data_IF_576534801779
#
_entry.id   IF_576534801779
#
_cell.length_a   1.000
_cell.length_b   1.000
_cell.length_c   1.000
_cell.angle_alpha   90.00
_cell.angle_beta   90.00
_cell.angle_gamma   90.00
#
_symmetry.space_group_name_H-M   'P 1'
#
loop_
_entity.id
_entity.type
_entity.pdbx_description
1 polymer ?
#
# COMPACT_ATOMS: atom_id res chain seq x y z
N UNK A 1 -16.49 12.71 -21.98
CA UNK A 1 -14.89 13.80 -21.53
C UNK A 1 -13.83 12.64 -20.85
N UNK A 2 -13.55 11.81 -20.95
CA UNK A 2 -12.02 11.29 -19.78
C UNK A 2 -11.24 12.56 -20.15
N UNK A 3 -10.62 13.67 -19.75
CA UNK A 3 -9.70 14.12 -20.14
C UNK A 3 -8.39 13.54 -18.83
N UNK A 4 -7.70 13.23 -19.39
CA UNK A 4 -6.17 12.97 -18.83
C UNK A 4 -5.39 14.23 -18.12
N UNK A 5 -5.66 14.39 -17.02
CA UNK A 5 -5.14 15.36 -15.91
C UNK A 5 -3.54 15.21 -15.33
N UNK A 6 -3.07 14.09 -16.50
CA UNK A 6 -1.74 14.09 -15.65
C UNK A 6 -0.67 15.38 -16.14
N UNK A 7 -0.90 15.93 -17.36
CA UNK A 7 -0.60 17.36 -17.86
C UNK A 7 -0.75 18.20 -17.61
N UNK A 8 -1.69 18.54 -16.56
CA UNK A 8 -2.17 20.19 -16.41
C UNK A 8 -1.13 20.30 -15.24
N UNK A 9 -0.48 21.65 -15.59
CA UNK A 9 0.11 23.13 -15.04
C UNK A 9 -1.07 22.95 -13.62
N UNK A 10 -0.42 22.79 -12.30
CA UNK A 10 -1.14 23.00 -11.37
C UNK A 10 -0.88 24.40 -10.86
N UNK A 11 -1.40 25.40 -10.14
CA UNK A 11 -0.99 26.17 -9.37
C UNK A 11 -0.28 25.79 -8.48
N UNK A 12 0.83 27.09 -7.79
CA UNK A 12 1.68 26.53 -6.47
C UNK A 12 0.70 26.48 -5.66
N UNK A 13 -0.15 27.14 -4.91
CA UNK A 13 -0.98 27.05 -3.80
C UNK A 13 -1.83 25.31 -3.89
N UNK A 14 -1.73 24.57 -4.69
CA UNK A 14 -2.22 22.82 -5.23
C UNK A 14 -1.31 22.29 -4.98
N UNK A 15 0.23 22.47 -5.03
CA UNK A 15 1.21 21.31 -5.29
C UNK A 15 1.38 21.28 -3.45
N UNK A 16 1.78 20.11 -3.41
CA UNK A 16 2.37 19.42 -2.05
C UNK A 16 3.94 19.83 -2.17
N UNK A 17 4.71 20.25 -0.95
CA UNK A 17 6.29 20.63 -0.65
C UNK A 17 6.57 18.90 -0.96
N UNK A 18 6.00 17.95 -0.81
CA UNK A 18 6.63 16.47 -1.09
C UNK A 18 6.93 16.14 -2.45
N UNK A 19 7.55 15.25 -3.19
CA UNK A 19 8.48 15.05 -3.98
C UNK A 19 7.66 13.24 -3.86
N UNK A 20 7.30 13.45 -5.42
CA UNK A 20 6.65 11.90 -5.99
C UNK A 20 8.09 10.56 -5.45
N UNK A 21 9.34 10.92 -5.19
CA UNK A 21 10.65 10.35 -4.79
C UNK A 21 10.65 9.96 -3.30
N UNK A 22 9.71 10.91 -2.35
CA UNK A 22 9.42 10.65 -1.38
C UNK A 22 8.36 9.61 -0.57
N UNK A 23 7.26 9.59 -1.35
CA UNK A 23 6.11 8.20 -1.56
C UNK A 23 6.96 6.84 -0.91
N UNK A 24 7.77 6.31 -1.61
CA UNK A 24 8.02 5.05 -1.30
C UNK A 24 8.48 4.96 0.34
N UNK A 25 8.94 5.57 0.98
CA UNK A 25 9.05 6.06 2.44
C UNK A 25 7.90 5.52 3.33
N UNK A 26 6.46 5.68 2.70
CA UNK A 26 5.24 4.46 3.75
C UNK A 26 5.08 3.67 3.63
N UNK A 27 6.13 2.79 2.62
CA UNK A 27 6.57 0.78 2.43
C UNK A 27 7.23 1.20 4.13
N UNK A 28 8.16 1.89 4.48
CA UNK A 28 9.07 2.08 6.22
C UNK A 28 8.32 2.60 7.39
N UNK A 29 7.55 3.09 7.18
CA UNK A 29 6.69 3.61 8.32
C UNK A 29 6.25 2.67 9.61
N UNK A 30 6.07 1.68 9.49
CA UNK A 30 5.94 0.97 10.72
C UNK A 30 7.21 0.01 10.16
N UNK A 31 8.49 0.39 10.81
CA UNK A 31 9.62 -0.87 10.15
C UNK A 31 9.79 -2.43 11.73
N UNK A 32 8.74 -1.94 13.04
CA UNK A 32 8.77 -3.35 13.02
C UNK A 32 7.74 -4.47 13.12
N UNK A 33 6.30 -3.97 12.18
CA UNK A 33 5.92 -4.32 11.08
C UNK A 33 6.46 -5.13 9.97
N UNK A 34 7.39 -4.24 9.42
CA UNK A 34 7.65 -4.63 7.83
C UNK A 34 9.00 -6.04 8.51
N UNK A 35 9.92 -5.93 9.60
CA UNK A 35 10.18 -6.88 9.87
C UNK A 35 9.94 -8.24 10.70
N UNK A 36 8.64 -7.94 10.84
CA UNK A 36 8.09 -9.04 11.89
C UNK A 36 7.55 -10.13 11.15
N UNK A 37 7.17 -9.73 9.65
CA UNK A 37 7.35 -10.86 8.24
C UNK A 37 7.50 -11.68 8.30
N UNK A 38 8.93 -11.84 8.89
CA UNK A 38 10.41 -12.53 8.81
C UNK A 38 9.90 -13.78 9.99
N UNK A 39 9.26 -13.47 10.71
CA UNK A 39 9.04 -14.04 12.10
C UNK A 39 7.52 -15.89 11.48
N UNK A 40 7.03 -15.22 11.14
CA UNK A 40 5.93 -16.62 10.74
C UNK A 40 7.07 -17.95 10.27
N UNK A 41 6.20 -18.87 11.23
CA UNK A 41 6.85 -19.89 11.09
C UNK A 41 6.75 -21.00 9.52
N UNK A 42 5.01 -21.09 9.54
CA UNK A 42 4.63 -21.23 8.36
C UNK A 42 4.42 -20.31 7.20
N UNK A 43 4.14 -20.65 5.76
CA UNK A 43 3.69 -19.86 4.90
C UNK A 43 2.52 -19.08 4.95
N UNK A 44 1.50 -19.93 5.64
CA UNK A 44 -0.06 -19.10 5.81
C UNK A 44 0.52 -17.67 6.89
N UNK A 45 1.43 -18.02 8.41
CA UNK A 45 1.96 -17.18 8.91
C UNK A 45 2.56 -15.85 8.55
N UNK A 46 3.41 -16.10 7.61
CA UNK A 46 4.50 -14.94 6.93
C UNK A 46 3.06 -14.58 6.08
N UNK A 47 1.91 -15.07 5.03
CA UNK A 47 1.10 -14.24 4.70
C UNK A 47 0.38 -13.49 5.17
N UNK A 48 -0.42 -13.74 6.73
CA UNK A 48 -0.98 -13.45 6.76
C UNK A 48 0.18 -12.04 7.37
N UNK A 49 1.25 -12.26 8.28
CA UNK A 49 1.97 -10.79 8.69
C UNK A 49 2.73 -9.95 7.50
N UNK A 50 2.85 -10.46 5.83
CA UNK A 50 2.26 -9.74 5.02
C UNK A 50 1.35 -8.92 4.82
N UNK A 51 0.08 -9.58 4.72
CA UNK A 51 -1.21 -8.99 4.42
C UNK A 51 -0.74 -7.40 5.75
N UNK A 52 -0.98 -8.17 6.32
CA UNK A 52 -0.99 -6.93 8.22
C UNK A 52 -0.27 -5.80 8.01
N UNK A 53 0.66 -6.04 7.57
CA UNK A 53 1.70 -5.22 7.07
C UNK A 53 1.52 -4.27 5.92
N UNK A 54 1.10 -4.56 4.77
CA UNK A 54 0.37 -4.25 3.69
C UNK A 54 -0.64 -3.29 4.17
N UNK A 55 -1.69 -3.95 4.88
CA UNK A 55 -2.69 -2.81 5.42
C UNK A 55 -2.53 -1.56 6.02
N UNK A 56 -1.24 -1.80 7.46
CA UNK A 56 -0.89 -0.94 7.84
C UNK A 56 -0.35 0.17 7.16
N UNK A 57 0.38 0.33 5.89
CA UNK A 57 1.03 1.41 5.17
C UNK A 57 0.10 1.74 4.62
N UNK A 58 -1.68 1.25 4.02
CA UNK A 58 -2.02 2.23 3.84
C UNK A 58 -2.67 3.35 3.96
N UNK A 59 -2.84 3.85 5.58
CA UNK A 59 -3.23 5.10 6.02
C UNK A 59 -2.20 6.24 5.61
N UNK A 60 -1.22 5.59 5.78
CA UNK A 60 0.11 6.68 5.65
C UNK A 60 0.10 7.00 4.10
N UNK A 61 0.19 6.27 3.33
CA UNK A 61 0.09 5.92 1.37
C UNK A 61 -1.10 7.04 1.34
N UNK A 62 -2.22 6.80 2.03
CA UNK A 62 -3.51 7.67 1.30
C UNK A 62 -4.60 8.55 1.94
N UNK A 63 -3.65 9.05 3.32
CA UNK A 63 -4.66 9.86 4.21
C UNK A 63 -3.41 10.69 5.20
N UNK A 64 -1.99 10.45 5.14
CA UNK A 64 -1.26 11.17 5.86
C UNK A 64 -1.13 12.91 5.38
N UNK A 65 -1.46 13.16 4.10
CA UNK A 65 -1.50 14.50 3.38
C UNK A 65 -2.95 15.26 3.72
N UNK A 66 -4.29 14.45 4.02
CA UNK A 66 -4.61 15.19 3.89
C UNK A 66 -4.75 16.07 5.66
N UNK A 67 -4.14 15.05 6.18
CA UNK A 67 -3.98 14.99 7.73
C UNK A 67 -2.80 17.15 8.22
N UNK A 68 -2.37 17.10 7.39
CA UNK A 68 -1.19 18.04 7.87
C UNK A 68 -1.35 19.02 6.72
N UNK A 69 -2.03 19.25 5.95
CA UNK A 69 -2.17 20.27 5.05
C UNK A 69 -3.40 20.56 4.69
N UNK A 70 -4.40 20.33 5.38
CA UNK A 70 -6.02 20.47 4.96
C UNK A 70 -6.65 20.37 4.06
N UNK A 71 -6.07 19.60 2.73
CA UNK A 71 -6.85 19.40 1.78
C UNK A 71 -5.73 18.33 0.83
N UNK A 72 -6.35 17.68 -0.36
CA UNK A 72 -5.49 16.85 -1.22
C UNK A 72 -4.25 17.83 -2.53
N UNK A 73 -3.08 17.80 -2.15
CA UNK A 73 -2.73 18.24 -2.72
C UNK A 73 -1.61 17.92 -3.88
N UNK A 74 -1.13 18.27 -5.17
CA UNK A 74 -0.72 17.63 -6.30
C UNK A 74 0.69 17.29 -5.75
N UNK A 75 1.48 16.65 -5.62
CA UNK A 75 3.21 16.17 -5.55
C UNK A 75 3.59 16.59 -6.35
N UNK A 76 5.21 17.11 -6.40
CA UNK A 76 5.97 17.61 -6.80
C UNK A 76 6.39 16.43 -7.79
N UNK A 77 6.33 16.87 -9.04
CA UNK A 77 6.98 15.97 -9.98
C UNK A 77 8.59 15.95 -10.36
N UNK A 78 8.94 15.15 -9.41
CA UNK A 78 10.70 15.03 -9.49
C UNK A 78 11.16 15.02 -11.56
N UNK A 79 12.36 16.13 -11.30
CA UNK A 79 13.13 15.38 -12.32
C UNK A 79 13.59 14.78 -12.19
N UNK A 80 14.04 13.56 -13.85
CA UNK A 80 14.71 12.57 -14.61
C UNK A 80 15.92 12.34 -13.55
N UNK A 81 15.99 11.44 -12.86
CA UNK A 81 17.54 11.27 -11.52
C UNK A 81 17.22 11.30 -10.41
N UNK A 82 16.27 12.00 -9.86
CA UNK A 82 16.18 12.99 -8.76
C UNK A 82 15.96 11.58 -7.59
N UNK A 83 16.97 11.56 -6.72
CA UNK A 83 17.17 10.27 -5.74
C UNK A 83 16.43 11.25 -4.23
N UNK A 84 16.10 10.01 -3.72
CA UNK A 84 15.79 10.27 -2.36
C UNK A 84 16.37 9.20 -1.40
N UNK A 85 16.42 9.60 -0.17
CA UNK A 85 17.19 8.24 0.37
C UNK A 85 16.60 8.25 2.15
N UNK A 86 15.83 7.54 2.30
CA UNK A 86 15.00 7.11 3.64
C UNK A 86 16.30 6.30 5.00
N UNK A 87 15.97 6.82 5.81
CA UNK A 87 16.62 6.06 6.88
C UNK A 87 15.35 5.52 8.38
N UNK A 88 15.30 4.46 8.71
CA UNK A 88 14.76 4.54 9.96
C UNK A 88 15.70 3.56 11.16
N UNK A 89 16.48 4.32 12.23
CA UNK A 89 17.80 3.65 12.81
C UNK A 89 17.10 2.38 13.26
N UNK A 90 18.29 1.55 13.67
CA UNK A 90 18.52 0.59 14.07
C UNK A 90 17.47 0.65 15.76
N UNK A 91 16.12 -0.14 16.06
CA UNK A 91 15.63 0.00 17.35
C UNK A 91 15.55 -1.82 17.97
N UNK A 92 16.68 -1.66 18.74
CA UNK A 92 17.08 -2.85 19.39
C UNK A 92 17.43 -4.13 18.56
N UNK A 93 17.03 -4.74 18.73
CA UNK A 93 16.96 -6.33 17.57
C UNK A 93 16.95 -6.17 16.52
N UNK A 94 15.76 -5.06 16.43
CA UNK A 94 15.12 -4.81 14.28
C UNK A 94 16.07 -4.91 13.95
N UNK A 95 17.47 -3.60 13.76
CA UNK A 95 18.13 -3.17 12.67
C UNK A 95 18.01 -2.29 11.82
N UNK A 96 18.48 -1.75 11.25
CA UNK A 96 18.58 -0.59 10.50
C UNK A 96 17.56 -0.86 9.07
N UNK A 97 16.81 0.42 8.97
CA UNK A 97 15.86 0.16 7.61
C UNK A 97 16.22 0.88 6.70
N UNK A 98 16.32 0.61 5.26
CA UNK A 98 17.39 1.65 4.65
C UNK A 98 16.61 2.11 3.00
N UNK A 99 16.10 3.21 2.76
CA UNK A 99 15.27 3.18 2.02
C UNK A 99 15.59 3.70 0.45
N UNK A 100 16.23 3.52 -0.63
CA UNK A 100 16.40 4.70 -2.15
C UNK A 100 15.33 4.67 -2.58
N UNK A 101 14.82 5.47 -3.74
CA UNK A 101 14.01 6.03 -4.66
C UNK A 101 14.57 6.71 -5.49
N UNK A 102 14.33 6.66 -6.98
CA UNK A 102 14.65 7.26 -8.41
C UNK A 102 13.27 7.72 -8.69
N UNK A 103 13.56 8.88 -9.59
CA UNK A 103 12.38 8.98 -10.33
C UNK A 103 13.11 8.61 -12.20
N UNK A 104 13.00 7.14 -12.42
CA UNK A 104 13.68 6.77 -13.77
C UNK A 104 12.40 7.32 -15.15
N UNK A 105 11.17 7.84 -14.52
CA UNK A 105 10.63 8.87 -16.24
C UNK A 105 10.12 9.41 -15.50
N UNK A 106 10.11 10.88 -16.14
CA UNK A 106 9.54 12.46 -16.22
C UNK A 106 8.37 12.59 -16.94
N UNK A 107 7.99 11.85 -17.68
CA UNK A 107 6.93 12.22 -18.47
C UNK A 107 6.55 10.17 -19.43
N UNK A 108 5.52 9.37 -18.83
CA UNK A 108 4.70 9.81 -17.28
C UNK A 108 5.82 9.63 -15.90
N UNK A 109 5.45 10.30 -14.65
CA UNK A 109 5.88 10.29 -13.62
C UNK A 109 5.86 8.70 -12.92
N UNK A 110 7.24 7.96 -13.06
CA UNK A 110 7.63 7.06 -12.60
C UNK A 110 8.72 6.78 -11.55
N UNK A 111 8.83 6.49 -10.34
CA UNK A 111 9.52 6.41 -9.58
C UNK A 111 9.55 4.97 -9.15
N UNK A 112 10.86 4.28 -9.07
CA UNK A 112 11.46 3.60 -8.80
C UNK A 112 11.98 3.48 -7.53
N UNK A 113 11.79 2.22 -6.36
CA UNK A 113 12.35 2.30 -5.42
C UNK A 113 13.06 0.45 -4.91
N UNK A 114 13.31 0.75 -3.63
CA UNK A 114 14.36 0.08 -2.73
C UNK A 114 13.77 0.08 -1.59
N UNK A 115 13.43 -1.07 -0.59
CA UNK A 115 13.07 -0.62 1.03
C UNK A 115 14.05 -1.90 1.47
N UNK A 116 14.99 -1.79 2.44
CA UNK A 116 15.65 -3.07 2.89
C UNK A 116 15.89 -3.24 4.15
N UNK A 117 15.60 -3.98 4.92
CA UNK A 117 16.38 -4.18 6.46
C UNK A 117 17.14 -5.34 6.47
N UNK A 118 19.06 -5.28 6.00
CA UNK A 118 19.44 -6.61 5.52
C UNK A 118 19.67 -7.25 6.93
N UNK A 119 19.76 -6.86 8.26
CA UNK A 119 19.54 -7.84 9.40
C UNK A 119 18.64 -8.66 9.69
N UNK A 120 17.20 -8.35 8.76
CA UNK A 120 16.36 -9.32 9.65
C UNK A 120 15.86 -9.84 7.79
N UNK A 121 16.88 -9.25 6.89
CA UNK A 121 16.70 -10.12 5.50
C UNK A 121 15.25 -10.00 4.63
N UNK A 122 14.85 -8.89 4.91
CA UNK A 122 13.55 -8.44 4.54
C UNK A 122 13.62 -6.85 3.16
N UNK A 123 13.38 -7.19 2.13
CA UNK A 123 13.26 -6.18 1.04
C UNK A 123 12.28 -5.97 0.40
N UNK A 124 11.90 -4.76 0.09
CA UNK A 124 10.63 -4.64 -1.25
C UNK A 124 11.57 -3.46 -1.94
N UNK A 125 11.12 -4.15 -3.22
CA UNK A 125 11.63 -3.38 -4.17
C UNK A 125 10.23 -3.21 -5.36
N UNK A 126 10.47 -2.06 -6.24
CA UNK A 126 9.54 -1.98 -7.27
C UNK A 126 9.63 -0.37 -7.63
N UNK A 127 8.14 -0.05 -8.53
CA UNK A 127 8.08 1.14 -8.82
C UNK A 127 6.65 1.48 -8.75
N UNK A 128 6.46 2.85 -8.93
CA UNK A 128 5.18 3.91 -8.59
C UNK A 128 5.08 4.61 -9.94
N UNK A 129 3.60 4.81 -10.54
CA UNK A 129 3.37 5.58 -11.53
C UNK A 129 1.99 5.94 -11.30
N UNK A 130 0.67 6.80 -11.63
CA UNK A 130 0.01 7.38 -11.56
C UNK A 130 -0.95 7.42 -12.53
N UNK A 131 -2.05 7.17 -12.94
CA UNK A 131 -2.55 7.56 -13.88
C UNK A 131 -4.21 8.37 -13.60
N UNK A 132 -4.19 9.57 -13.84
CA UNK A 132 -5.33 10.44 -13.11
C UNK A 132 -6.31 10.55 -14.37
N UNK A 133 -7.83 10.23 -14.47
CA UNK A 133 -8.79 10.37 -14.92
C UNK A 133 -9.91 11.33 -13.95
N UNK A 134 -10.39 12.14 -14.69
CA UNK A 134 -11.86 13.21 -14.10
C UNK A 134 -13.02 11.87 -14.87
N UNK A 135 -13.80 11.80 -13.95
CA UNK A 135 -15.14 10.63 -14.40
C UNK A 135 -16.40 12.07 -14.55
N UNK A 136 -16.42 12.74 -14.46
CA UNK A 136 -17.49 13.91 -14.34
C UNK A 136 -17.93 14.26 -13.34
N UNK A 137 -17.55 13.59 -11.84
CA UNK A 137 -17.74 13.74 -10.46
C UNK A 137 -16.87 13.17 -9.55
N UNK A 138 -15.73 11.93 -10.17
CA UNK A 138 -14.51 12.35 -9.36
C UNK A 138 -13.49 12.39 -9.93
N UNK A 139 -12.10 12.38 -8.99
CA UNK A 139 -11.37 11.89 -9.78
C UNK A 139 -10.42 10.60 -9.34
N UNK A 140 -10.36 9.70 -10.14
CA UNK A 140 -9.97 8.55 -10.38
C UNK A 140 -8.27 8.58 -10.53
N UNK A 141 -7.77 7.84 -9.49
CA UNK A 141 -6.40 7.66 -9.75
C UNK A 141 -5.90 6.19 -9.61
N UNK A 142 -5.45 5.76 -10.71
CA UNK A 142 -4.84 4.42 -10.78
C UNK A 142 -3.36 4.08 -10.53
N UNK A 143 -3.03 3.33 -9.85
CA UNK A 143 -1.55 3.14 -9.49
C UNK A 143 -1.22 2.34 -10.34
N UNK A 144 -0.33 2.45 -11.02
CA UNK A 144 0.45 2.15 -12.17
C UNK A 144 1.95 1.36 -11.45
N UNK A 145 2.01 -0.08 -11.53
CA UNK A 145 4.01 -0.38 -10.74
C UNK A 145 2.80 -1.50 -9.54
N UNK A 146 3.74 -2.40 -9.01
CA UNK A 146 3.58 -3.02 -8.24
C UNK A 146 5.19 -3.27 -7.08
N UNK A 147 4.86 -4.23 -6.14
CA UNK A 147 6.13 -3.91 -5.59
C UNK A 147 6.28 -5.74 -4.99
N UNK A 148 7.46 -5.65 -5.20
CA UNK A 148 7.89 -7.97 -4.63
C UNK A 148 8.54 -7.05 -3.51
N UNK A 149 7.59 -7.98 -2.11
CA UNK A 149 8.75 -8.12 -1.22
C UNK A 149 9.23 -9.29 -1.22
N UNK A 150 10.62 -9.51 -0.58
CA UNK A 150 11.62 -11.11 -0.54
C UNK A 150 11.95 -10.80 0.92
N UNK A 151 11.66 -12.55 1.34
CA UNK A 151 12.26 -12.61 2.60
C UNK A 151 13.64 -13.59 2.06
N UNK A 152 14.44 -13.71 3.01
CA UNK A 152 15.72 -14.83 3.01
C UNK A 152 15.29 -15.17 3.69
N UNK A 153 15.62 -16.59 3.28
CA UNK A 153 14.85 -18.03 4.38
C UNK A 153 16.12 -18.88 4.02
N UNK A 154 16.31 -19.76 5.01
CA UNK A 154 16.99 -20.91 4.81
C UNK A 154 17.01 -21.85 3.49
N UNK A 155 15.85 -21.82 3.44
CA UNK A 155 15.75 -22.89 2.11
C UNK A 155 15.53 -22.01 0.66
N UNK A 156 15.67 -20.86 0.52
CA UNK A 156 15.75 -19.93 -0.49
C UNK A 156 15.02 -18.67 0.31
N UNK A 157 15.00 -17.97 -1.32
CA UNK A 157 13.95 -16.48 -1.03
C UNK A 157 12.65 -16.80 -1.58
N UNK A 158 11.46 -16.34 -0.38
CA UNK A 158 9.76 -16.26 -0.67
C UNK A 158 9.47 -15.09 -1.21
N UNK A 159 9.42 -15.28 -2.32
CA UNK A 159 8.77 -13.55 -3.27
C UNK A 159 7.36 -13.75 -2.75
N UNK A 160 6.77 -11.94 -2.36
CA UNK A 160 5.53 -11.64 -2.38
C UNK A 160 5.40 -10.71 -3.71
N UNK A 161 4.86 -10.77 -4.63
CA UNK A 161 3.82 -9.68 -5.46
C UNK A 161 2.62 -9.12 -4.67
N UNK A 162 2.44 -7.82 -5.22
CA UNK A 162 1.65 -6.49 -4.20
C UNK A 162 1.35 -6.21 -5.28
N UNK A 163 -0.24 -6.00 -5.30
CA UNK A 163 -0.53 -4.89 -6.61
C UNK A 163 -1.53 -3.70 -5.43
N UNK A 164 -1.12 -3.13 -6.60
CA UNK A 164 -1.80 -1.69 -5.43
C UNK A 164 -3.36 -1.18 -5.74
N UNK A 165 -3.99 -0.67 -5.10
CA UNK A 165 -5.58 -0.63 -5.07
C UNK A 165 -5.61 0.76 -5.86
N UNK A 166 -6.88 1.42 -6.34
CA UNK A 166 -7.07 2.21 -7.27
C UNK A 166 -7.95 3.13 -6.26
N UNK A 167 -7.33 4.80 -6.51
CA UNK A 167 -7.51 6.13 -5.25
C UNK A 167 -8.95 6.61 -6.33
N UNK A 168 -9.76 6.71 -5.62
CA UNK A 168 -11.16 7.45 -6.04
C UNK A 168 -10.85 9.23 -4.97
N UNK A 169 -10.88 10.83 -5.23
CA UNK A 169 -11.34 11.53 -4.69
C UNK A 169 -12.65 11.97 -5.00
N UNK A 170 -13.42 11.53 -3.86
CA UNK A 170 -15.13 12.21 -4.01
C UNK A 170 -15.35 13.50 -3.23
N UNK A 171 -16.73 13.71 -3.85
CA UNK A 171 -17.08 14.87 -2.70
C UNK A 171 -16.82 16.18 -3.38
N UNK A 172 -16.23 16.17 -4.64
CA UNK A 172 -15.59 17.81 -5.06
C UNK A 172 -16.75 18.76 -5.16
N UNK A 173 -17.76 18.18 -5.58
CA UNK A 173 -19.24 19.21 -6.13
C UNK A 173 -19.76 19.39 -4.96
N UNK A 174 -19.53 19.30 -3.74
CA UNK A 174 -20.02 19.85 -1.83
C UNK A 174 -18.89 20.43 -1.57
N UNK A 175 -17.30 20.45 -1.75
CA UNK A 175 -16.88 21.25 -1.57
C UNK A 175 -15.61 21.07 -0.33
N UNK A 176 -15.97 19.38 -0.46
CA UNK A 176 -15.69 18.54 0.75
C UNK A 176 -14.85 16.95 0.15
N UNK A 177 -14.15 17.02 -0.29
CA UNK A 177 -13.58 15.97 -1.33
C UNK A 177 -12.75 14.90 0.03
N UNK A 178 -13.05 13.75 -0.12
CA UNK A 178 -12.30 13.03 0.51
C UNK A 178 -11.75 11.70 -0.21
N UNK A 179 -11.19 10.92 0.34
CA UNK A 179 -10.49 9.58 -0.55
C UNK A 179 -11.03 8.34 -0.14
N UNK A 180 -11.10 7.62 -1.20
CA UNK A 180 -11.55 6.05 -0.95
C UNK A 180 -11.06 5.41 -2.09
N UNK A 181 -10.24 4.10 -1.37
CA UNK A 181 -9.81 2.97 -2.38
C UNK A 181 -10.54 2.06 -2.77
N UNK A 182 -10.46 1.62 -3.84
CA UNK A 182 -11.81 1.00 -4.85
C UNK A 182 -11.19 0.22 -5.44
N UNK A 183 -11.60 -1.11 -5.97
CA UNK A 183 -10.94 -2.34 -6.77
C UNK A 183 -10.56 -3.54 -6.04
N UNK A 184 -9.89 -3.93 -5.96
CA UNK A 184 -8.91 -5.06 -5.33
C UNK A 184 -7.46 -4.93 -5.85
N UNK A 185 -6.79 -5.09 -4.24
CA UNK A 185 -5.36 -5.55 -4.20
C UNK A 185 -5.28 -6.66 -4.34
N UNK A 186 -4.03 -7.41 -4.67
CA UNK A 186 -3.54 -8.87 -4.22
C UNK A 186 -2.49 -9.13 -3.99
N UNK A 187 -2.19 -10.21 -3.42
CA UNK A 187 -0.64 -10.49 -2.76
C UNK A 187 -0.41 -11.84 -3.33
N UNK A 188 0.27 -12.03 -4.06
CA UNK A 188 0.87 -13.43 -4.46
C UNK A 188 1.97 -13.94 -3.69
N UNK A 189 1.91 -15.23 -3.19
CA UNK A 189 3.55 -15.60 -2.32
C UNK A 189 3.80 -16.88 -3.70
N UNK A 190 5.00 -17.03 -3.36
CA UNK A 190 5.95 -18.02 -4.26
C UNK A 190 5.36 -19.43 -3.62
N UNK A 191 5.17 -19.24 -2.35
CA UNK A 191 4.46 -20.27 -1.30
C UNK A 191 3.71 -21.06 -1.98
N UNK A 192 2.33 -20.22 -2.74
CA UNK A 192 1.27 -20.86 -3.82
C UNK A 192 -0.05 -20.10 -2.38
N UNK A 193 -0.08 -19.31 -1.99
CA UNK A 193 -0.78 -18.44 -1.06
C UNK A 193 -1.52 -17.54 -2.12
N UNK A 194 -2.51 -16.94 -1.96
CA UNK A 194 -2.64 -15.64 -2.57
C UNK A 194 -3.47 -14.74 -1.31
N UNK A 195 -3.65 -13.64 -1.14
CA UNK A 195 -4.18 -12.56 -0.10
C UNK A 195 -5.16 -11.44 -1.17
N UNK A 196 -6.43 -11.85 -1.09
CA UNK A 196 -7.12 -10.82 -2.17
C UNK A 196 -7.80 -9.46 -0.99
N UNK A 197 -7.28 -8.14 -0.95
CA UNK A 197 -8.06 -7.11 -0.17
C UNK A 197 -8.79 -6.53 -1.35
N UNK A 198 -10.34 -6.64 -1.04
CA UNK A 198 -11.35 -6.09 -1.35
C UNK A 198 -12.04 -4.25 -0.72
N UNK A 199 -11.74 -3.39 -1.18
CA UNK A 199 -11.88 -1.87 -1.33
C UNK A 199 -13.27 -1.42 -1.49
N UNK A 200 -13.85 -1.48 0.10
CA UNK A 200 -15.39 -0.76 -0.16
C UNK A 200 -15.73 0.34 0.72
N UNK A 201 -15.91 1.22 -0.19
CA UNK A 201 -15.57 2.67 0.30
C UNK A 201 -17.72 3.01 0.90
N UNK A 202 -17.35 4.51 1.07
CA UNK A 202 -19.11 4.82 1.28
C UNK A 202 -19.83 4.41 0.06
N UNK A 203 -20.85 3.95 -0.23
CA UNK A 203 -21.69 3.96 -1.00
C UNK A 203 -22.90 4.78 -0.71
N UNK A 204 -23.60 4.91 -1.73
CA UNK A 204 -24.86 6.08 -2.12
C UNK A 204 -25.71 6.44 -1.14
N UNK A 205 -26.10 5.41 0.14
CA UNK A 205 -26.77 4.84 1.11
C UNK A 205 -26.11 4.34 2.08
N UNK A 206 -25.29 3.43 1.77
CA UNK A 206 -24.97 2.79 2.88
C UNK A 206 -23.40 1.96 2.98
N UNK A 207 -22.88 1.78 4.05
CA UNK A 207 -21.23 1.45 3.75
C UNK A 207 -20.69 2.41 5.05
N UNK A 208 -19.55 2.58 5.33
CA UNK A 208 -18.30 2.49 6.26
C UNK A 208 -17.41 3.12 4.98
N UNK A 209 -17.08 4.59 5.20
CA UNK A 209 -15.70 5.02 4.80
C UNK A 209 -14.74 3.99 5.12
N UNK A 210 -13.59 4.31 4.05
CA UNK A 210 -12.52 3.40 4.29
C UNK A 210 -12.72 1.74 4.49
N UNK A 211 -13.83 0.76 4.16
CA UNK A 211 -13.62 -0.14 4.71
C UNK A 211 -13.11 -1.28 3.57
N UNK A 212 -12.72 -2.29 4.22
CA UNK A 212 -11.96 -3.38 3.53
C UNK A 212 -12.36 -5.02 4.02
N UNK A 213 -12.63 -6.00 3.32
CA UNK A 213 -12.24 -7.26 3.76
C UNK A 213 -11.30 -7.90 3.10
N UNK A 214 -10.59 -8.63 3.53
CA UNK A 214 -9.24 -9.30 3.11
C UNK A 214 -9.33 -11.14 3.20
N UNK A 215 -9.36 -11.79 2.21
CA UNK A 215 -9.25 -13.38 2.73
C UNK A 215 -7.61 -14.16 2.01
N UNK A 216 -7.25 -14.69 2.58
CA UNK A 216 -6.26 -15.60 2.33
C UNK A 216 -6.45 -17.12 1.55
N UNK A 217 -6.27 -17.77 0.25
CA UNK A 217 -6.60 -18.52 -0.34
C UNK A 217 -5.53 -19.57 -1.12
N UNK A 218 -5.50 -20.89 -0.70
CA UNK A 218 -4.66 -21.61 -1.39
C UNK A 218 -4.70 -21.02 -3.26
N UNK A 219 -3.48 -20.34 -4.08
CA UNK A 219 -3.09 -20.30 -4.97
C UNK A 219 -3.93 -20.82 -5.91
N UNK A 220 -4.11 -22.29 -5.97
CA UNK A 220 -3.99 -23.75 -6.81
C UNK A 220 -5.53 -23.61 -6.71
N UNK A 221 -6.53 -22.84 -5.42
CA UNK A 221 -7.67 -22.97 -5.28
C UNK A 221 -8.43 -21.98 -5.03
N UNK A 222 -8.32 -20.82 -5.61
CA UNK A 222 -8.63 -19.38 -5.03
C UNK A 222 -10.30 -19.37 -4.92
N UNK A 223 -11.35 -20.42 -4.72
CA UNK A 223 -12.93 -20.70 -4.96
C UNK A 223 -13.08 -21.19 -3.40
N UNK A 224 -12.05 -21.90 -2.94
CA UNK A 224 -12.00 -22.74 -1.99
C UNK A 224 -12.64 -21.54 -0.24
N UNK A 225 -12.76 -22.28 0.51
CA UNK A 225 -12.96 -21.78 2.16
C UNK A 225 -11.73 -20.55 2.21
N UNK A 226 -11.37 -19.63 2.61
CA UNK A 226 -10.69 -18.86 2.56
C UNK A 226 -10.06 -19.81 4.26
N UNK A 227 -8.67 -19.43 4.59
CA UNK A 227 -7.84 -19.82 5.16
C UNK A 227 -7.98 -18.76 6.83
N UNK A 228 -8.09 -17.57 5.90
CA UNK A 228 -7.86 -16.44 6.65
C UNK A 228 -8.71 -15.51 6.40
N UNK A 229 -9.46 -14.65 7.11
CA UNK A 229 -10.25 -13.88 6.75
C UNK A 229 -10.28 -12.62 7.86
N UNK A 230 -10.19 -11.15 7.20
CA UNK A 230 -10.05 -9.89 8.46
C UNK A 230 -11.01 -8.88 7.70
N UNK A 231 -11.66 -8.26 8.25
CA UNK A 231 -12.26 -6.91 7.58
C UNK A 231 -12.07 -5.68 8.51
N UNK A 232 -11.99 -4.43 8.10
CA UNK A 232 -12.05 -3.21 8.85
C UNK A 232 -11.85 -2.13 8.18
N UNK A 233 -11.78 -0.96 8.45
CA UNK A 233 -11.09 0.35 8.09
C UNK A 233 -9.68 0.83 7.53
N UNK A 234 -9.49 0.93 6.57
CA UNK A 234 -7.34 0.62 6.05
C UNK A 234 -7.39 1.53 6.79
N UNK A 235 -8.23 3.12 7.49
CA UNK A 235 -6.93 4.10 7.85
C UNK A 235 -7.25 3.92 9.56
N UNK A 236 -7.78 2.73 9.76
CA UNK A 236 -7.80 2.68 11.32
C UNK A 236 -8.14 1.43 12.15
N UNK A 237 -9.06 0.74 12.50
CA UNK A 237 -8.96 -0.61 13.22
C UNK A 237 -9.87 -1.83 12.22
N UNK A 238 -8.90 -3.01 12.08
CA UNK A 238 -9.61 -3.86 11.91
C UNK A 238 -9.77 -4.96 12.69
N UNK A 239 -10.24 -6.17 12.58
CA UNK A 239 -10.63 -7.37 13.05
C UNK A 239 -10.29 -8.28 11.98
N UNK A 240 -9.71 -9.68 12.79
CA UNK A 240 -9.88 -10.59 12.26
C UNK A 240 -11.29 -11.78 12.52
N UNK A 241 -11.31 -12.53 11.31
CA UNK A 241 -12.70 -13.33 11.64
C UNK A 241 -12.38 -14.71 12.32
N UNK A 242 -12.47 -14.35 13.72
CA UNK A 242 -11.97 -15.97 14.91
C UNK A 242 -12.72 -17.09 14.07
N UNK A 243 -13.73 -17.24 13.17
CA UNK A 243 -14.50 -18.41 12.39
C UNK A 243 -12.64 -19.13 11.78
N UNK A 244 -12.41 -18.51 11.21
CA UNK A 244 -11.02 -19.12 10.27
C UNK A 244 -10.17 -18.73 11.06
N UNK A 245 -9.97 -18.24 11.87
CA UNK A 245 -8.73 -18.34 12.76
C UNK A 245 -8.01 -19.95 13.74
N UNK A 246 -7.47 -20.71 12.92
CA UNK A 246 -6.16 -21.57 13.45
C UNK A 246 -5.64 -21.17 14.66
N UNK A 247 -5.87 -20.84 16.00
CA UNK A 247 -5.40 -20.13 17.09
C UNK A 247 -4.61 -19.17 16.65
N UNK A 248 -4.54 -18.10 16.57
CA UNK A 248 -3.45 -16.87 16.38
C UNK A 248 -4.15 -16.04 17.34
N UNK A 249 -3.77 -16.53 18.79
CA UNK A 249 -4.09 -15.82 19.89
C UNK A 249 -3.15 -14.12 20.06
N UNK A 250 -3.11 -13.45 19.10
CA UNK A 250 -2.41 -12.20 19.48
C UNK A 250 -2.27 -11.38 17.88
N UNK A 251 -3.54 -11.30 17.60
CA UNK A 251 -2.99 -10.05 16.42
C UNK A 251 -4.19 -9.23 16.23
N UNK A 252 -3.25 -7.87 17.27
CA UNK A 252 -4.01 -7.01 17.09
C UNK A 252 -3.52 -5.80 15.99
N UNK A 253 -4.55 -5.46 14.45
CA UNK A 253 -3.84 -4.59 13.95
C UNK A 253 -4.04 -2.86 14.29
#
# INVERSE_FOLDING_TARGET
MSGDLSKMTAPSFILSPVSLTEYPSYWGEHPPSFVDVQNGATPEERMIAVLRWFIGTLKGQYTSRNTSMGSEKKPLNPVLGELFYGNWPAQGELGETTLVSEQVSHHPPITAYFLENAKAGVSVEGHSGQKTSFTGRSIRVVQVGHAFMRLQRPEGVETYLITLPTLSIDGLWFGSPYIELTDSSYIYSSSGLTAKIHYSGRGYFTGKPHSFTATVTPSSSPLSKPIFQASGIWSGKSTVDESTAVSYTHLTL
#
